data_IF_175536441256
#
_entry.id   IF_175536441256
#
_cell.length_a   1.000
_cell.length_b   1.000
_cell.length_c   1.000
_cell.angle_alpha   90.00
_cell.angle_beta   90.00
_cell.angle_gamma   90.00
#
_symmetry.space_group_name_H-M   'P 1'
#
loop_
_entity.id
_entity.type
_entity.pdbx_description
1 polymer ?
#
# COMPACT_ATOMS: atom_id res chain seq x y z
N UNK A 1 9.95 12.84 -8.10
CA UNK A 1 9.34 12.72 -7.22
C UNK A 1 10.49 13.06 -6.42
N UNK A 2 9.88 14.12 -5.27
CA UNK A 2 10.63 14.45 -3.85
C UNK A 2 10.54 13.13 -2.84
N UNK A 3 12.13 13.08 -2.46
CA UNK A 3 12.50 12.18 -1.59
C UNK A 3 12.38 12.98 -0.64
N UNK A 4 10.69 12.57 0.06
CA UNK A 4 10.39 13.09 1.54
C UNK A 4 9.47 12.88 2.00
N UNK A 5 9.56 11.30 2.68
CA UNK A 5 9.00 11.07 4.28
C UNK A 5 7.15 11.13 3.68
N UNK A 6 6.57 11.07 2.97
CA UNK A 6 5.11 11.73 2.77
C UNK A 6 4.39 10.93 1.57
N UNK A 7 4.88 10.67 1.01
CA UNK A 7 5.02 9.75 -0.68
C UNK A 7 5.28 8.08 -0.40
N UNK A 8 6.13 7.59 0.42
CA UNK A 8 6.53 6.23 0.14
C UNK A 8 5.08 5.45 0.09
N UNK A 9 3.70 5.67 0.67
CA UNK A 9 3.26 4.54 0.95
C UNK A 9 2.39 3.93 -0.53
N UNK A 10 2.70 4.78 -1.53
CA UNK A 10 2.21 4.77 -2.81
C UNK A 10 3.49 4.03 -3.47
N UNK A 11 4.29 3.79 -2.88
CA UNK A 11 5.84 3.30 -4.18
C UNK A 11 5.88 1.77 -3.99
N UNK A 12 6.10 1.12 -5.09
CA UNK A 12 5.54 -0.17 -5.62
C UNK A 12 7.08 -1.02 -5.36
N UNK A 13 6.79 -2.36 -4.90
CA UNK A 13 7.85 -3.15 -4.30
C UNK A 13 9.04 -3.03 -4.85
N UNK A 14 8.96 -3.59 -6.01
CA UNK A 14 10.26 -3.22 -6.66
C UNK A 14 11.04 -1.79 -6.86
N UNK A 15 10.25 -0.99 -6.43
CA UNK A 15 11.15 0.56 -6.03
C UNK A 15 11.40 0.37 -4.57
N UNK A 16 10.77 0.08 -4.32
CA UNK A 16 11.13 0.53 -2.55
C UNK A 16 12.75 -0.42 -2.66
N UNK A 17 12.56 -1.83 -3.12
CA UNK A 17 13.90 -2.55 -3.34
C UNK A 17 15.21 -2.04 -4.39
N UNK A 18 14.88 -0.47 -4.96
CA UNK A 18 16.29 -0.29 -5.59
C UNK A 18 16.06 -0.61 -7.13
N UNK A 19 15.06 -1.13 -7.40
CA UNK A 19 15.05 -2.24 -9.00
C UNK A 19 14.27 -0.93 -9.53
N UNK A 20 14.61 -1.02 -11.02
CA UNK A 20 14.13 0.32 -11.90
C UNK A 20 12.68 0.52 -11.92
N UNK A 21 12.52 1.79 -11.67
CA UNK A 21 11.21 2.49 -11.89
C UNK A 21 10.64 2.08 -13.41
N UNK A 22 9.40 1.54 -14.10
CA UNK A 22 8.69 1.50 -15.10
C UNK A 22 7.26 1.89 -15.00
N UNK A 23 6.59 1.58 -16.23
CA UNK A 23 5.05 1.69 -16.04
C UNK A 23 4.62 0.81 -15.06
N UNK A 24 5.00 -0.37 -14.83
CA UNK A 24 4.37 -1.38 -13.31
C UNK A 24 4.53 -0.79 -11.99
N UNK A 25 5.05 -0.09 -11.80
CA UNK A 25 5.42 0.94 -10.73
C UNK A 25 4.49 2.20 -10.46
N UNK A 26 4.06 2.54 -11.94
CA UNK A 26 2.39 3.61 -11.44
C UNK A 26 1.38 2.88 -11.53
N UNK A 27 1.32 1.38 -12.29
CA UNK A 27 -0.36 1.12 -11.79
C UNK A 27 -0.31 0.41 -10.12
N UNK A 28 0.67 0.18 -9.94
CA UNK A 28 0.72 -0.42 -8.97
C UNK A 28 0.25 0.78 -7.50
N UNK A 29 1.15 2.08 -7.97
CA UNK A 29 0.91 3.54 -7.11
C UNK A 29 -0.75 3.94 -7.55
N UNK A 30 -1.07 3.57 -8.69
CA UNK A 30 -2.68 3.84 -8.92
C UNK A 30 -3.34 2.79 -8.00
N UNK A 31 -3.21 1.64 -8.50
CA UNK A 31 -4.43 0.80 -7.35
C UNK A 31 -4.09 1.23 -5.94
N UNK A 32 -3.18 1.71 -5.71
CA UNK A 32 -2.76 1.85 -3.78
C UNK A 32 -4.14 3.27 -3.37
N UNK A 33 -3.98 4.36 -5.03
CA UNK A 33 -5.12 4.86 -4.67
C UNK A 33 -6.46 4.85 -4.73
N UNK A 34 -7.20 3.58 -5.57
CA UNK A 34 -8.15 2.98 -5.57
C UNK A 34 -8.55 2.75 -4.56
N UNK A 35 -7.58 1.62 -3.90
CA UNK A 35 -7.43 1.34 -2.48
C UNK A 35 -8.03 2.36 -1.41
N UNK A 36 -7.26 3.78 -1.40
CA UNK A 36 -7.11 5.04 -0.45
C UNK A 36 -9.30 5.24 -0.58
N UNK A 37 -9.34 5.33 -2.36
CA UNK A 37 -10.49 5.95 -2.28
C UNK A 37 -11.89 5.34 -1.83
N UNK A 38 -11.28 3.38 -2.28
CA UNK A 38 -12.44 2.90 -1.54
C UNK A 38 -12.61 2.56 -0.17
N UNK A 39 -11.81 2.38 0.43
CA UNK A 39 -11.80 2.61 2.16
C UNK A 39 -11.78 4.07 3.18
N UNK A 40 -11.92 5.19 2.09
CA UNK A 40 -11.77 6.35 2.57
C UNK A 40 -10.53 6.79 3.68
N UNK A 41 -9.60 5.69 3.75
CA UNK A 41 -8.09 6.18 4.70
C UNK A 41 -7.15 5.68 3.95
N UNK A 42 -5.83 6.75 4.70
CA UNK A 42 -4.37 6.35 4.09
C UNK A 42 -3.95 4.81 3.99
N UNK A 43 -3.82 4.98 2.66
CA UNK A 43 -3.21 3.24 2.88
C UNK A 43 -2.28 2.62 3.97
N UNK A 44 -2.80 1.08 4.23
CA UNK A 44 -2.09 0.64 5.36
C UNK A 44 -2.78 1.05 6.82
N UNK A 45 -3.31 1.85 7.06
CA UNK A 45 -3.91 2.77 8.24
C UNK A 45 -4.27 1.11 9.21
N UNK A 46 -4.73 0.13 8.33
CA UNK A 46 -5.76 -0.80 9.41
C UNK A 46 -4.26 -1.67 9.80
N UNK A 47 -3.02 -1.90 9.17
CA UNK A 47 -1.99 -2.58 9.18
C UNK A 47 -1.37 -1.56 10.54
N UNK A 48 -1.24 -0.77 10.52
CA UNK A 48 -0.60 0.54 11.45
C UNK A 48 -1.44 0.28 12.84
N UNK A 49 -2.39 0.11 12.85
CA UNK A 49 -3.56 -0.24 14.10
C UNK A 49 -3.52 -1.46 14.52
N UNK A 50 -3.49 -2.55 13.91
CA UNK A 50 -2.94 -4.20 14.16
C UNK A 50 -1.96 -4.08 14.71
N UNK A 51 -0.66 -3.84 14.21
CA UNK A 51 0.99 -3.36 14.83
C UNK A 51 1.22 -2.90 15.81
N UNK A 52 0.50 -2.19 16.61
CA UNK A 52 0.01 -1.25 17.75
C UNK A 52 0.69 -2.55 18.85
N UNK A 53 2.21 -2.35 18.89
CA UNK A 53 2.92 -3.21 20.04
C UNK A 53 2.37 -3.30 21.49
N UNK A 54 2.28 -4.59 22.24
CA UNK A 54 1.88 -4.63 23.70
C UNK A 54 1.90 -2.85 24.45
N UNK A 55 3.16 -2.80 24.16
CA UNK A 55 3.55 -0.94 24.95
C UNK A 55 2.90 -0.06 24.22
N UNK A 56 2.20 0.20 23.19
CA UNK A 56 1.56 1.18 22.89
C UNK A 56 2.20 1.94 21.24
N UNK A 57 3.29 1.40 20.95
CA UNK A 57 4.46 2.04 20.06
C UNK A 57 3.69 1.92 18.54
N UNK A 58 3.40 2.64 18.05
CA UNK A 58 3.12 2.67 16.42
C UNK A 58 4.28 2.29 15.49
N UNK A 59 4.00 0.78 14.70
CA UNK A 59 4.87 0.58 13.82
C UNK A 59 5.35 1.57 13.12
N UNK A 60 7.15 1.45 13.03
CA UNK A 60 8.03 2.57 12.16
C UNK A 60 7.67 2.39 10.81
N UNK A 61 7.31 3.72 9.90
CA UNK A 61 6.82 3.37 8.52
C UNK A 61 8.08 2.83 7.97
N UNK A 62 9.20 2.80 8.27
CA UNK A 62 10.43 1.66 7.27
C UNK A 62 10.46 0.17 7.70
N UNK A 63 9.97 -0.52 8.80
CA UNK A 63 9.15 -1.43 8.95
C UNK A 63 7.98 -1.90 8.14
N UNK A 64 7.07 -1.01 7.93
CA UNK A 64 5.74 -0.93 7.36
C UNK A 64 6.12 -1.35 5.65
N UNK A 65 7.16 -0.37 5.13
CA UNK A 65 7.59 -0.54 3.64
C UNK A 65 8.55 -1.97 3.76
N UNK A 66 9.47 -2.27 4.72
CA UNK A 66 9.87 -3.72 4.42
C UNK A 66 8.45 -4.81 4.29
N UNK A 67 7.70 -4.65 5.11
CA UNK A 67 6.92 -6.08 4.63
C UNK A 67 6.12 -5.62 3.58
N UNK A 68 5.73 -4.63 2.85
CA UNK A 68 5.00 -3.94 1.82
C UNK A 68 5.73 -4.74 0.93
N UNK A 69 7.34 -4.60 0.87
CA UNK A 69 8.20 -4.93 0.00
C UNK A 69 8.37 -6.73 -0.31
N UNK A 70 8.07 -7.11 0.97
CA UNK A 70 8.19 -8.29 0.81
C UNK A 70 7.14 -9.00 0.75
N UNK A 71 5.89 -8.35 0.33
CA UNK A 71 4.28 -8.67 -0.12
C UNK A 71 3.62 -9.46 1.72
N UNK A 72 4.19 -9.04 1.96
CA UNK A 72 3.22 -9.59 3.41
C UNK A 72 2.37 -8.69 4.00
N UNK A 73 2.76 -7.86 3.31
CA UNK A 73 1.28 -6.46 3.92
C UNK A 73 0.77 -5.84 2.75
N UNK A 74 -0.42 -5.62 2.25
CA UNK A 74 -1.30 -5.04 1.36
C UNK A 74 -2.34 -4.47 1.30
N UNK A 75 -2.35 -3.54 0.24
CA UNK A 75 -3.35 -2.71 0.41
C UNK A 75 -4.71 -3.19 0.79
N UNK A 76 -5.66 -2.78 1.33
CA UNK A 76 -7.23 -3.17 1.59
C UNK A 76 -8.50 -2.68 0.79
N UNK A 77 -9.24 -3.46 0.20
CA UNK A 77 -10.33 -3.19 -0.49
C UNK A 77 -11.62 -3.65 0.44
N UNK A 78 -12.80 -2.91 0.50
CA UNK A 78 -13.64 -2.40 0.95
C UNK A 78 -14.55 -4.16 0.34
N UNK A 79 -15.27 -5.23 0.85
CA UNK A 79 -16.34 -6.15 -0.05
C UNK A 79 -17.78 -5.34 -0.10
N UNK A 80 -17.74 -4.18 0.27
CA UNK A 80 -19.42 -3.39 0.22
C UNK A 80 -19.27 -2.35 -0.82
N UNK A 81 -18.16 -2.29 -1.48
CA UNK A 81 -18.28 -0.81 -2.70
C UNK A 81 -18.68 -1.86 -4.00
N UNK A 82 -18.15 -0.74 -5.08
CA UNK A 82 -18.35 -1.38 -6.26
C UNK A 82 -17.22 -2.28 -7.25
N UNK A 83 -17.86 -4.03 -7.13
CA UNK A 83 -17.06 -4.85 -7.21
C UNK A 83 -15.98 -4.31 -8.71
N UNK A 84 -16.36 -3.34 -9.25
CA UNK A 84 -15.40 -3.14 -10.36
C UNK A 84 -14.23 -2.01 -9.85
N UNK A 85 -14.28 -1.48 -8.87
CA UNK A 85 -12.92 -0.78 -8.22
C UNK A 85 -12.54 -1.96 -7.84
N UNK A 86 -12.94 -2.66 -6.50
CA UNK A 86 -12.22 -3.30 -6.11
C UNK A 86 -11.43 -4.36 -7.19
N UNK A 87 -12.12 -5.18 -8.15
CA UNK A 87 -11.44 -5.71 -9.38
C UNK A 87 -10.17 -4.65 -10.23
N UNK A 88 -10.58 -3.69 -10.84
CA UNK A 88 -9.23 -2.89 -11.11
C UNK A 88 -7.88 -2.86 -10.27
N UNK A 89 -8.43 -2.83 -8.79
CA UNK A 89 -7.44 -1.97 -7.73
C UNK A 89 -6.74 -3.00 -7.63
N UNK A 90 -7.26 -4.62 -7.41
CA UNK A 90 -6.45 -6.13 -7.23
C UNK A 90 -5.56 -6.20 -8.66
N UNK A 91 -6.15 -5.81 -9.73
CA UNK A 91 -5.41 -5.92 -10.87
C UNK A 91 -4.36 -4.91 -11.09
N UNK A 92 -4.22 -4.32 -10.08
CA UNK A 92 -3.18 -2.91 -10.32
C UNK A 92 -1.89 -3.76 -9.38
N UNK A 93 -2.51 -4.33 -8.19
CA UNK A 93 -1.27 -4.70 -7.07
C UNK A 93 -1.35 -5.87 -6.76
N UNK A 94 -1.32 -6.97 -7.55
CA UNK A 94 -1.33 -8.15 -7.71
C UNK A 94 -0.31 -9.48 -6.70
N UNK A 95 -0.67 -10.18 -6.05
CA UNK A 95 -1.88 -10.81 -6.14
C UNK A 95 -2.99 -10.30 -5.33
N UNK A 96 -4.63 -10.12 -5.18
CA UNK A 96 -5.55 -10.69 -4.33
C UNK A 96 -5.92 -11.95 -4.90
#
# INVERSE_FOLDING_TARGET
MTAGMGTSLWMAPEVMLGERYDIKADMFSFGVVLSELDVHTLPYAQEKKRSLDSGGRVLADATLLQRVAAGTVRVEFSEANLSSITELGCACVLPC
#
